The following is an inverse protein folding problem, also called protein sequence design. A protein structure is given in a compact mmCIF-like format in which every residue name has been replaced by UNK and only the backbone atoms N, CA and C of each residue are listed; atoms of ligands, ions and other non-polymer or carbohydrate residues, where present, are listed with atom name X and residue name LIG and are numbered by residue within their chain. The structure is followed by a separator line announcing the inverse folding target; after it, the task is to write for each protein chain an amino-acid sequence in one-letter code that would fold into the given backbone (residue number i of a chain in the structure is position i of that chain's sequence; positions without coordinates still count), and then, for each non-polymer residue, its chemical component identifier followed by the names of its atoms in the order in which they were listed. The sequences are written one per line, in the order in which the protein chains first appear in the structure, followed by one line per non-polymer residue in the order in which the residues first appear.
data_IF_213180362185
#
_entry.id   IF_213180362185
#
_cell.length_a   1.000
_cell.length_b   1.000
_cell.length_c   1.000
_cell.angle_alpha   90.00
_cell.angle_beta   90.00
_cell.angle_gamma   90.00
#
_symmetry.space_group_name_H-M   'P 1'
#
loop_
_entity.id
_entity.type
_entity.pdbx_description
1 polymer ?
#
# COMPACT_ATOMS: atom_id res chain seq x y z
N UNK A 1 -36.64 -6.05 -51.97
CA UNK A 1 -35.61 -6.85 -51.74
C UNK A 1 -34.89 -5.65 -51.49
N UNK A 2 -34.89 -5.37 -50.11
CA UNK A 2 -33.16 -4.54 -49.65
C UNK A 2 -32.62 -5.08 -48.24
N UNK A 3 -31.41 -5.06 -49.32
CA UNK A 3 -30.12 -5.80 -48.07
C UNK A 3 -29.84 -4.92 -47.22
N UNK A 4 -30.07 -4.89 -46.18
CA UNK A 4 -29.32 -4.36 -45.03
C UNK A 4 -27.56 -4.57 -44.69
N UNK A 5 -27.03 -3.67 -44.70
CA UNK A 5 -25.26 -3.71 -44.37
C UNK A 5 -25.85 -3.57 -43.31
N UNK A 6 -24.94 -3.81 -42.28
CA UNK A 6 -24.44 -3.76 -40.57
C UNK A 6 -23.25 -2.71 -40.83
N UNK A 7 -23.05 -1.85 -40.59
CA UNK A 7 -21.90 -0.81 -39.94
C UNK A 7 -21.50 -1.71 -38.72
N UNK A 8 -20.56 -2.73 -38.68
CA UNK A 8 -19.41 -2.90 -37.45
C UNK A 8 -18.51 -1.68 -37.12
N UNK A 9 -18.86 -0.70 -36.02
CA UNK A 9 -17.96 0.28 -35.71
C UNK A 9 -17.47 -0.23 -34.59
N UNK A 10 -15.93 -0.49 -34.76
CA UNK A 10 -14.66 -1.39 -33.94
C UNK A 10 -14.63 0.24 -32.68
N UNK A 11 -15.11 0.26 -31.82
CA UNK A 11 -15.02 1.02 -30.64
C UNK A 11 -13.42 0.09 -29.52
N UNK A 12 -12.51 0.68 -29.83
CA UNK A 12 -11.49 0.52 -29.31
C UNK A 12 -11.21 1.58 -28.10
N UNK A 13 -12.11 0.78 -27.14
CA UNK A 13 -11.99 1.49 -25.32
C UNK A 13 -10.79 0.40 -24.79
N UNK A 14 -10.12 1.61 -24.44
CA UNK A 14 -9.25 1.44 -23.69
C UNK A 14 -9.61 1.21 -22.01
N UNK A 15 -10.07 -0.24 -22.27
CA UNK A 15 -10.82 -0.36 -20.90
C UNK A 15 -9.54 -0.10 -19.53
N UNK A 16 -9.61 0.84 -19.13
CA UNK A 16 -9.05 1.15 -17.94
C UNK A 16 -9.82 -0.52 -16.63
N UNK A 17 -9.82 -1.52 -16.53
CA UNK A 17 -10.15 -2.45 -16.01
C UNK A 17 -10.37 -1.94 -14.48
N UNK A 18 -11.25 -1.29 -13.77
CA UNK A 18 -11.49 -1.28 -12.02
C UNK A 18 -11.02 -2.81 -11.67
N UNK A 19 -10.29 -3.21 -11.16
CA UNK A 19 -9.75 -4.27 -10.48
C UNK A 19 -10.07 -4.53 -9.12
N UNK A 20 -11.59 -5.01 -9.40
CA UNK A 20 -12.50 -5.40 -7.67
C UNK A 20 -11.42 -6.63 -6.84
N UNK A 21 -11.47 -6.46 -5.68
CA UNK A 21 -11.42 -8.41 -5.18
C UNK A 21 -12.67 -8.88 -5.59
N UNK A 22 -12.46 -10.36 -5.93
CA UNK A 22 -13.66 -11.48 -6.36
C UNK A 22 -15.02 -10.68 -5.55
N UNK A 23 -16.21 -11.13 -6.12
CA UNK A 23 -17.24 -10.48 -5.48
C UNK A 23 -17.35 -11.88 -3.76
N UNK A 24 -16.88 -12.86 -4.01
CA UNK A 24 -16.77 -13.02 -2.71
C UNK A 24 -15.50 -12.69 -1.94
N UNK A 25 -15.28 -11.90 -1.66
CA UNK A 25 -14.03 -10.94 -0.26
C UNK A 25 -15.08 -9.28 -0.11
N UNK A 26 -16.10 -9.50 -1.12
CA UNK A 26 -16.88 -8.26 -1.08
C UNK A 26 -18.39 -7.92 -0.43
N UNK A 27 -18.86 -9.29 0.19
CA UNK A 27 -19.54 -10.04 1.42
C UNK A 27 -19.56 -9.39 2.35
N UNK A 28 -20.58 -8.23 3.02
CA UNK A 28 -21.06 -8.01 4.07
C UNK A 28 -20.30 -9.41 5.01
N UNK A 29 -19.55 -9.78 5.92
CA UNK A 29 -19.30 -10.50 6.66
C UNK A 29 -18.87 -12.20 5.78
N UNK A 30 -17.09 -11.89 5.47
CA UNK A 30 -16.15 -13.34 5.68
C UNK A 30 -16.40 -13.88 4.30
N UNK A 31 -15.95 -13.61 3.36
CA UNK A 31 -15.06 -13.76 2.21
C UNK A 31 -13.89 -14.16 2.90
N UNK A 32 -13.04 -15.10 2.15
CA UNK A 32 -11.96 -16.01 2.37
C UNK A 32 -11.24 -14.50 2.20
N UNK A 33 -9.74 -14.78 3.11
CA UNK A 33 -8.52 -14.16 3.22
C UNK A 33 -7.79 -13.85 2.44
N UNK A 34 -7.07 -13.27 1.90
CA UNK A 34 -5.60 -13.93 1.10
C UNK A 34 -5.03 -12.56 0.42
N UNK A 35 -3.59 -12.74 -0.03
CA UNK A 35 -2.64 -11.91 -0.25
C UNK A 35 -3.52 -10.90 -1.32
N UNK A 36 -3.66 -9.41 -0.79
CA UNK A 36 -4.22 -8.39 -1.82
C UNK A 36 -2.90 -6.98 -2.01
N UNK A 37 -3.00 -6.31 -3.07
CA UNK A 37 -2.34 -5.36 -3.50
C UNK A 37 -3.59 -3.87 -3.18
N UNK A 38 -2.97 -3.30 -2.46
CA UNK A 38 -4.04 -1.53 -1.86
C UNK A 38 -3.24 -0.67 -2.16
N UNK A 39 -3.81 -0.22 -3.27
CA UNK A 39 -3.31 1.16 -3.94
C UNK A 39 -4.67 2.22 -3.64
N UNK A 40 -4.24 4.09 -3.12
CA UNK A 40 -5.19 4.80 -3.45
C UNK A 40 -4.22 6.04 -3.94
N UNK A 41 -4.91 7.10 -4.73
CA UNK A 41 -4.63 8.08 -5.14
C UNK A 41 -4.63 9.32 -4.70
N UNK A 42 -4.17 10.45 -4.68
CA UNK A 42 -4.91 11.71 -3.88
C UNK A 42 -5.73 12.48 -4.96
N UNK A 43 -6.38 12.95 -5.20
CA UNK A 43 -7.57 14.14 -5.44
C UNK A 43 -6.78 14.81 -6.20
N UNK A 44 -6.88 14.70 -7.80
CA UNK A 44 -6.39 15.12 -8.79
C UNK A 44 -4.67 15.03 -9.32
N UNK A 45 -4.20 13.54 -8.60
CA UNK A 45 -3.11 13.71 -8.50
C UNK A 45 -2.27 14.57 -7.76
N UNK A 46 -2.82 15.38 -6.96
CA UNK A 46 -2.09 16.11 -6.11
C UNK A 46 -0.94 16.01 -5.49
N UNK A 47 0.16 16.42 -5.39
CA UNK A 47 1.53 16.38 -4.29
C UNK A 47 1.34 16.40 -3.01
N UNK A 48 0.14 15.94 -2.36
CA UNK A 48 -0.07 16.48 -0.90
C UNK A 48 0.45 15.13 -0.03
N UNK A 49 1.02 14.22 -0.37
CA UNK A 49 1.92 12.99 0.56
C UNK A 49 3.61 13.73 0.58
N UNK A 50 4.05 15.01 0.00
CA UNK A 50 5.14 15.00 -0.20
C UNK A 50 6.11 14.75 0.76
N UNK A 51 6.78 13.78 0.68
CA UNK A 51 7.72 13.65 2.07
C UNK A 51 8.31 14.67 2.80
N UNK A 52 8.22 14.50 4.29
CA UNK A 52 8.54 15.40 5.49
C UNK A 52 8.80 14.56 6.69
N UNK A 53 10.41 14.63 7.10
CA UNK A 53 10.36 13.90 8.51
C UNK A 53 8.66 14.15 8.99
N UNK A 54 8.52 14.87 9.31
CA UNK A 54 6.95 14.64 10.36
C UNK A 54 6.08 14.25 10.04
N UNK A 55 5.43 14.21 8.35
CA UNK A 55 5.11 13.40 7.75
C UNK A 55 5.16 11.90 7.73
N UNK A 56 6.13 11.55 7.19
CA UNK A 56 6.70 10.25 7.33
C UNK A 56 7.09 9.82 9.15
N UNK A 57 7.04 10.11 9.94
CA UNK A 57 6.37 9.88 10.86
C UNK A 57 5.26 9.90 11.30
N UNK A 58 4.30 10.64 11.13
CA UNK A 58 2.48 10.24 11.13
C UNK A 58 2.55 9.20 10.46
N UNK A 59 2.96 8.95 9.42
CA UNK A 59 2.86 7.85 9.01
C UNK A 59 2.56 6.02 9.17
N UNK A 60 4.32 6.62 9.93
CA UNK A 60 4.89 4.94 10.09
C UNK A 60 3.87 4.75 11.76
N UNK A 61 3.83 6.35 12.62
CA UNK A 61 2.86 5.95 13.63
C UNK A 61 1.00 5.70 13.10
N UNK A 62 0.62 5.65 12.07
CA UNK A 62 -0.68 5.23 11.69
C UNK A 62 -0.57 3.87 11.06
N UNK A 63 0.41 3.36 10.49
CA UNK A 63 0.62 2.07 10.09
C UNK A 63 0.55 1.12 11.35
N UNK A 64 1.26 1.48 12.00
CA UNK A 64 2.22 0.93 13.21
C UNK A 64 0.78 0.72 14.18
N UNK A 65 0.12 1.63 14.65
CA UNK A 65 -1.40 1.28 14.88
C UNK A 65 -2.25 0.37 14.41
N UNK A 66 -2.35 0.67 13.10
CA UNK A 66 -3.20 -0.12 12.31
C UNK A 66 -2.97 -1.50 12.24
N UNK A 67 -1.74 -1.76 12.32
CA UNK A 67 -1.22 -3.49 12.85
C UNK A 67 -1.73 -3.87 13.96
N UNK A 68 -1.67 -2.94 15.00
CA UNK A 68 -1.91 -3.61 16.10
C UNK A 68 -3.34 -3.55 16.73
N UNK A 69 -4.31 -2.86 15.72
CA UNK A 69 -5.49 -2.90 15.54
C UNK A 69 -6.01 -3.86 14.90
N UNK A 70 -5.82 -4.71 13.60
CA UNK A 70 -6.26 -4.90 13.27
C UNK A 70 -5.32 -6.59 12.64
N UNK A 71 -5.36 -7.77 12.28
CA UNK A 71 -4.84 -8.84 12.12
C UNK A 71 -4.21 -8.76 11.09
N UNK A 72 -4.03 -7.81 10.17
CA UNK A 72 -3.16 -8.15 9.01
C UNK A 72 -1.53 -8.23 8.60
N UNK A 73 -1.15 -9.05 8.12
CA UNK A 73 0.06 -9.29 7.79
C UNK A 73 0.72 -8.63 6.31
N UNK A 74 1.20 -7.47 6.92
CA UNK A 74 2.03 -6.16 5.79
C UNK A 74 3.20 -7.08 5.11
N UNK A 75 3.51 -7.18 4.09
CA UNK A 75 4.21 -7.54 3.77
C UNK A 75 5.55 -6.26 2.75
N UNK A 76 5.01 -5.77 2.49
CA UNK A 76 5.55 -4.34 2.04
C UNK A 76 4.46 -3.06 1.72
N UNK A 77 5.19 -2.23 1.36
CA UNK A 77 4.71 -0.87 1.40
C UNK A 77 5.77 0.37 0.76
N UNK A 78 4.99 1.71 0.16
CA UNK A 78 5.95 2.42 -0.09
C UNK A 78 4.22 3.84 -0.28
N UNK A 79 4.84 5.11 0.01
CA UNK A 79 4.23 6.19 -0.14
C UNK A 79 5.12 6.65 -0.80
N UNK A 80 4.11 7.29 -1.79
CA UNK A 80 4.89 8.69 -2.77
C UNK A 80 4.02 9.68 -2.40
N UNK A 81 4.43 10.35 -3.03
CA UNK A 81 3.89 12.33 -3.30
C UNK A 81 2.32 12.47 -3.13
N UNK A 82 1.93 11.53 -4.52
CA UNK A 82 0.53 11.54 -4.38
C UNK A 82 -0.58 10.35 -4.05
N UNK A 83 0.11 9.06 -4.16
CA UNK A 83 -0.37 8.05 -3.76
C UNK A 83 0.35 6.66 -2.91
N UNK A 84 -0.33 5.46 -2.29
CA UNK A 84 0.43 4.37 -1.72
C UNK A 84 0.43 3.60 -2.14
N UNK A 85 1.08 2.48 -2.14
CA UNK A 85 0.58 0.81 -2.42
C UNK A 85 1.06 -0.02 -1.27
N UNK A 86 0.52 -1.13 -0.84
CA UNK A 86 0.90 -1.75 0.17
C UNK A 86 0.62 -3.32 -0.03
N UNK A 87 0.95 -4.61 -0.02
CA UNK A 87 0.86 -5.48 -0.53
C UNK A 87 0.74 -6.71 1.03
N UNK A 88 -0.46 -7.11 1.32
CA UNK A 88 -0.47 -7.36 2.66
C UNK A 88 -1.64 -8.42 2.66
N UNK A 89 -1.83 -9.06 3.38
CA UNK A 89 -2.58 -10.81 3.61
C UNK A 89 -3.25 -10.51 4.91
N UNK A 90 -4.66 -10.51 4.57
CA UNK A 90 -5.64 -10.80 5.27
C UNK A 90 -6.95 -11.74 5.50
N UNK A 91 -7.27 -11.72 6.47
CA UNK A 91 -7.91 -13.00 7.33
C UNK A 91 -9.24 -12.89 6.02
N UNK A 92 -10.00 -11.82 5.94
CA UNK A 92 -11.64 -11.41 5.34
C UNK A 92 -11.24 -9.79 4.67
N UNK A 93 -12.10 -9.73 3.78
CA UNK A 93 -12.82 -8.49 2.97
C UNK A 93 -13.12 -7.25 4.23
N UNK A 94 -14.04 -7.64 5.19
CA UNK A 94 -13.90 -6.70 6.45
C UNK A 94 -12.74 -5.97 7.35
N UNK A 95 -12.09 -7.13 7.52
CA UNK A 95 -10.74 -6.70 8.37
C UNK A 95 -9.97 -5.69 7.20
N UNK A 96 -9.79 -5.56 6.15
CA UNK A 96 -9.32 -5.10 5.02
C UNK A 96 -9.76 -3.75 4.74
N UNK A 97 -11.01 -3.92 4.83
CA UNK A 97 -11.95 -2.32 4.84
C UNK A 97 -11.43 -2.26 6.04
N UNK A 98 -11.57 -2.08 7.21
CA UNK A 98 -10.77 -1.31 8.67
C UNK A 98 -9.83 -1.23 8.45
N UNK A 99 -8.95 -2.01 8.38
CA UNK A 99 -7.73 -1.40 8.10
C UNK A 99 -7.06 -0.01 6.67
N UNK A 100 -8.04 -0.46 6.05
CA UNK A 100 -7.68 0.67 4.71
C UNK A 100 -8.62 1.67 5.70
N UNK A 101 -9.43 1.72 5.57
CA UNK A 101 -10.05 2.95 6.05
C UNK A 101 -8.86 3.46 7.07
N UNK A 102 -8.66 3.13 8.19
CA UNK A 102 -8.09 3.45 9.19
C UNK A 102 -6.71 4.30 8.66
N UNK A 103 -6.12 3.47 8.12
CA UNK A 103 -4.74 4.02 7.55
C UNK A 103 -5.57 5.73 6.57
N UNK A 104 -5.88 5.42 5.91
CA UNK A 104 -6.44 6.18 4.85
C UNK A 104 -6.99 7.38 5.51
N UNK A 105 -7.84 7.04 6.54
CA UNK A 105 -8.24 8.65 7.45
C UNK A 105 -7.26 9.19 8.49
N UNK A 106 -6.32 8.46 8.68
CA UNK A 106 -5.24 9.07 9.83
C UNK A 106 -4.20 9.41 9.18
N UNK A 107 -4.18 9.24 8.05
CA UNK A 107 -2.82 9.96 7.44
C UNK A 107 -3.33 10.93 6.47
N UNK A 108 -5.09 11.30 5.70
CA UNK A 108 -5.32 12.33 5.25
C UNK A 108 -5.60 13.40 6.72
N UNK A 109 -5.81 13.02 7.89
CA UNK A 109 -5.54 14.37 8.81
C UNK A 109 -4.26 14.82 9.27
N UNK A 110 -3.41 13.59 8.97
CA UNK A 110 -1.76 13.88 9.08
C UNK A 110 -1.57 15.07 7.72
N UNK A 111 -1.81 14.77 6.51
CA UNK A 111 -1.77 15.58 5.88
C UNK A 111 -2.19 16.74 5.51
N UNK A 112 -4.00 16.63 6.50
CA UNK A 112 -4.33 18.40 6.29
C UNK A 112 -3.42 19.20 7.49
N UNK A 113 -3.12 18.51 8.67
CA UNK A 113 -2.37 19.35 9.55
C UNK A 113 -0.71 19.39 8.90
N UNK A 114 -0.53 19.07 8.10
CA UNK A 114 1.45 19.36 7.48
C UNK A 114 1.05 20.69 6.24
N UNK A 115 0.19 19.90 6.05
CA UNK A 115 0.20 21.16 4.31
C UNK A 115 -1.29 22.09 4.37
N UNK A 116 -2.10 22.37 5.22
CA UNK A 116 -2.88 23.62 5.81
C UNK A 116 -4.62 23.12 4.89
N UNK A 117 -3.95 21.52 3.80
CA UNK A 117 -5.09 21.68 3.57
C UNK A 117 -6.49 21.00 3.92
N UNK A 118 -7.42 21.72 3.28
CA UNK A 118 -9.15 21.93 4.16
C UNK A 118 -9.97 21.18 3.13
N UNK A 119 -9.41 20.22 1.85
CA UNK A 119 -10.32 19.93 0.68
C UNK A 119 -10.17 18.18 0.96
N UNK A 120 -10.89 17.44 -0.06
CA UNK A 120 -10.57 15.67 0.13
C UNK A 120 -9.17 15.41 -0.25
N UNK A 121 -8.49 14.92 0.57
CA UNK A 121 -7.36 13.89 0.21
C UNK A 121 -7.22 12.97 -0.95
N UNK A 122 -8.11 12.15 -0.76
CA UNK A 122 -8.13 10.40 -1.63
C UNK A 122 -9.05 10.71 -2.68
N UNK A 123 -8.97 10.84 -3.96
CA UNK A 123 -9.37 10.50 -4.99
C UNK A 123 -11.19 9.81 -5.09
N UNK A 124 -10.79 8.76 -4.96
CA UNK A 124 -11.67 7.41 -5.00
C UNK A 124 -11.81 6.80 -3.39
N UNK A 125 -12.22 5.55 -3.57
CA UNK A 125 -12.16 4.30 -2.77
C UNK A 125 -10.83 3.80 -3.33
N UNK A 126 -10.10 3.24 -2.38
CA UNK A 126 -8.72 2.35 -2.33
C UNK A 126 -9.44 1.34 -2.99
N UNK A 127 -7.93 1.02 -4.80
CA UNK A 127 -8.41 -0.32 -5.01
C UNK A 127 -7.85 -1.19 -4.55
N UNK A 128 -8.08 -2.24 -4.47
CA UNK A 128 -7.78 -3.86 -3.83
C UNK A 128 -8.20 -4.69 -4.94
N UNK A 129 -6.62 -5.29 -5.53
CA UNK A 129 -5.73 -5.80 -6.54
C UNK A 129 -5.67 -7.73 -5.47
N UNK A 130 -6.65 -8.81 -6.37
CA UNK A 130 -6.19 -9.96 -4.76
C UNK A 130 -4.91 -10.39 -6.07
N UNK A 131 -3.84 -11.22 -5.06
CA UNK A 131 -2.91 -11.31 -6.11
C UNK A 131 -2.98 -12.88 -5.77
N UNK A 132 -3.24 -13.72 -7.18
CA UNK A 132 -3.15 -15.08 -6.71
C UNK A 132 -2.55 -16.82 -6.63
N UNK A 133 -0.95 -16.28 -7.12
CA UNK A 133 -0.36 -17.09 -7.03
C UNK A 133 1.25 -16.30 -6.65
N UNK A 134 2.35 -17.14 -6.51
CA UNK A 134 3.27 -16.85 -5.85
C UNK A 134 4.24 -15.80 -6.93
N UNK A 135 4.04 -15.96 -8.36
CA UNK A 135 4.95 -15.45 -9.32
C UNK A 135 4.18 -14.14 -8.42
N UNK A 136 2.73 -13.70 -9.35
CA UNK A 136 2.04 -12.18 -8.86
C UNK A 136 2.17 -11.91 -7.40
N UNK A 137 2.79 -12.65 -6.87
CA UNK A 137 3.36 -11.56 -5.04
C UNK A 137 4.81 -11.01 -5.46
N UNK A 138 5.23 -12.18 -5.92
CA UNK A 138 6.90 -11.25 -6.16
C UNK A 138 6.57 -10.50 -6.96
N UNK A 139 6.18 -10.45 -8.47
CA UNK A 139 5.94 -9.39 -9.21
C UNK A 139 5.35 -8.06 -8.49
N UNK A 140 4.63 -8.22 -7.81
CA UNK A 140 3.95 -7.07 -6.86
C UNK A 140 4.63 -6.72 -5.79
N UNK A 141 5.62 -7.77 -4.83
CA UNK A 141 6.78 -7.04 -4.10
C UNK A 141 7.87 -6.37 -5.07
N UNK A 142 8.24 -6.55 -6.37
CA UNK A 142 9.29 -5.83 -7.28
C UNK A 142 8.41 -4.49 -7.23
N UNK A 143 7.07 -4.62 -7.61
CA UNK A 143 6.28 -3.24 -8.30
C UNK A 143 6.73 -2.31 -6.65
N UNK A 144 6.13 -3.10 -5.81
CA UNK A 144 6.25 -1.85 -5.00
C UNK A 144 7.46 -1.18 -4.64
N UNK A 145 8.69 -2.16 -4.53
CA UNK A 145 10.09 -1.12 -4.09
C UNK A 145 10.54 -0.60 -5.15
N UNK A 146 9.97 -1.47 -6.50
CA UNK A 146 10.51 -0.07 -7.88
C UNK A 146 9.95 1.22 -7.72
N UNK A 147 8.99 1.67 -7.03
CA UNK A 147 8.20 2.48 -7.30
C UNK A 147 8.71 4.02 -7.51
N UNK A 148 9.40 4.48 -6.45
CA UNK A 148 10.15 5.66 -6.93
C UNK A 148 10.90 5.54 -7.78
N UNK A 149 11.65 4.08 -8.64
CA UNK A 149 12.41 4.69 -9.45
C UNK A 149 12.08 4.27 -10.71
N UNK A 150 11.12 3.69 -11.12
CA UNK A 150 9.98 3.26 -12.03
C UNK A 150 8.84 4.67 -12.43
N UNK A 151 8.94 6.02 -11.31
CA UNK A 151 8.47 7.00 -11.65
C UNK A 151 9.87 8.03 -12.24
N UNK A 152 11.01 7.55 -12.02
CA UNK A 152 11.98 8.68 -12.28
C UNK A 152 12.57 9.82 -11.16
N UNK A 153 11.80 9.01 -10.11
CA UNK A 153 12.06 10.42 -8.83
C UNK A 153 13.41 10.39 -7.83
N UNK A 154 13.43 9.17 -8.25
CA UNK A 154 15.20 8.20 -7.56
C UNK A 154 15.86 7.71 -8.30
N UNK A 155 17.36 7.43 -8.21
CA UNK A 155 17.84 5.99 -9.17
C UNK A 155 17.99 5.11 -8.44
N UNK A 156 17.87 4.72 -7.21
CA UNK A 156 17.65 3.63 -6.16
C UNK A 156 16.34 3.63 -5.34
N UNK A 157 15.78 2.47 -5.16
CA UNK A 157 14.61 2.42 -4.59
C UNK A 157 14.94 2.88 -2.80
N UNK A 158 15.96 2.33 -2.58
CA UNK A 158 16.65 3.16 -1.31
C UNK A 158 16.41 4.63 -0.91
N UNK A 159 16.54 5.38 -1.87
CA UNK A 159 16.95 7.00 -2.04
C UNK A 159 15.24 7.34 -1.94
N UNK A 160 14.29 6.98 -2.06
CA UNK A 160 13.14 7.77 -2.24
C UNK A 160 13.14 7.95 -0.86
N UNK A 161 13.03 9.39 -0.27
CA UNK A 161 12.70 10.20 0.80
C UNK A 161 11.67 9.82 1.42
N UNK A 162 10.08 9.56 1.29
CA UNK A 162 9.23 8.95 1.71
C UNK A 162 9.26 7.86 2.57
N UNK A 163 8.03 7.51 3.08
CA UNK A 163 7.99 6.07 3.61
C UNK A 163 7.50 4.97 2.72
N UNK A 164 8.71 4.50 2.97
CA UNK A 164 8.92 2.84 2.16
C UNK A 164 9.55 1.74 3.00
N UNK A 165 9.19 0.25 2.62
CA UNK A 165 9.86 -0.69 3.05
C UNK A 165 11.16 -1.35 3.26
N UNK A 166 11.80 -0.36 1.98
CA UNK A 166 13.08 -1.42 1.67
C UNK A 166 14.29 -1.85 2.75
N UNK A 167 14.65 -0.52 3.48
CA UNK A 167 15.65 -0.83 4.26
C UNK A 167 14.90 -1.46 5.53
N UNK A 168 14.29 -1.92 5.50
CA UNK A 168 13.61 -3.30 6.78
C UNK A 168 13.57 -4.15 5.91
N UNK A 169 13.15 -4.38 5.09
CA UNK A 169 13.35 -5.67 4.23
C UNK A 169 14.98 -6.60 3.66
N UNK A 170 15.97 -5.41 3.63
CA UNK A 170 17.16 -5.78 3.97
C UNK A 170 17.66 -6.31 5.23
N UNK A 171 16.77 -5.69 6.16
CA UNK A 171 17.43 -5.93 7.75
C UNK A 171 18.05 -4.71 8.11
N UNK A 172 18.26 -4.17 7.34
CA UNK A 172 18.94 -2.58 7.60
C UNK A 172 18.82 -1.66 9.17
N UNK A 173 17.17 -1.73 9.04
CA UNK A 173 16.82 -1.03 10.27
C UNK A 173 15.31 -1.59 10.47
N UNK A 174 14.92 -1.32 12.26
CA UNK A 174 13.47 -1.73 12.23
C UNK A 174 12.65 -0.39 12.14
N UNK A 175 11.79 -0.74 11.23
CA UNK A 175 10.73 0.27 11.04
C UNK A 175 9.66 0.75 12.49
N UNK A 176 9.67 2.02 12.69
CA UNK A 176 8.84 2.64 14.39
C UNK A 176 7.90 3.63 14.19
N UNK A 177 7.42 3.41 14.30
CA UNK A 177 5.94 4.31 14.41
C UNK A 177 5.49 4.61 15.74
N UNK A 178 5.12 5.76 15.77
CA UNK A 178 5.13 6.89 16.76
C UNK A 178 3.32 7.51 17.14
N UNK A 179 2.50 6.95 17.92
CA UNK A 179 1.13 7.43 17.55
C UNK A 179 0.82 8.22 18.66
N UNK A 180 0.52 9.60 18.62
CA UNK A 180 0.12 10.58 19.49
C UNK A 180 -1.42 10.38 19.78
N UNK A 181 -1.75 10.25 20.98
CA UNK A 181 -3.30 10.65 21.23
C UNK A 181 -3.44 11.00 22.43
N UNK A 182 -4.18 11.99 22.99
CA UNK A 182 -5.07 12.34 24.36
C UNK A 182 -5.93 11.50 25.22
N UNK A 183 -5.51 11.45 26.22
CA UNK A 183 -6.72 10.25 27.52
C UNK A 183 -6.61 11.52 28.04
N UNK A 184 -7.92 12.12 28.04
CA UNK A 184 -8.15 13.52 28.53
C UNK A 184 -7.01 14.90 28.50
N UNK A 185 -6.91 15.35 29.28
CA UNK A 185 -5.86 16.17 29.22
C UNK A 185 -3.99 15.95 28.94
N UNK A 186 -3.81 14.58 29.25
CA UNK A 186 -2.79 14.06 28.87
C UNK A 186 -2.61 13.67 27.18
N UNK A 187 -1.37 14.18 26.63
CA UNK A 187 -0.94 13.82 25.37
C UNK A 187 -0.15 12.67 26.03
N UNK A 188 -0.68 11.50 25.21
CA UNK A 188 0.10 9.99 25.37
C UNK A 188 0.71 10.06 23.58
N UNK A 189 1.95 8.73 23.94
CA UNK A 189 2.65 8.50 22.92
C UNK A 189 2.75 7.25 22.86
N UNK A 190 2.22 6.52 22.14
CA UNK A 190 2.50 5.02 22.76
C UNK A 190 3.38 4.56 21.13
N UNK A 191 4.51 3.40 21.27
CA UNK A 191 5.58 3.02 19.99
C UNK A 191 5.23 1.96 19.85
N UNK A 192 5.11 1.66 18.21
CA UNK A 192 4.89 0.31 17.87
C UNK A 192 5.86 -0.12 16.96
N UNK A 193 6.49 -1.26 16.91
CA UNK A 193 7.36 -1.81 16.04
C UNK A 193 6.31 -3.01 14.74
N UNK A 194 6.98 -1.77 13.11
CA UNK A 194 6.21 -2.40 11.83
C UNK A 194 7.35 -3.44 11.70
N UNK A 195 6.85 -4.69 12.07
CA UNK A 195 7.42 -6.15 11.38
C UNK A 195 6.51 -6.50 9.68
N UNK A 196 7.39 -6.60 9.31
CA UNK A 196 7.15 -6.64 7.67
C UNK A 196 6.99 -8.94 7.86
N UNK A 197 6.08 -9.19 7.36
CA UNK A 197 6.02 -10.72 6.99
C UNK A 197 6.51 -11.38 6.13
N UNK A 198 7.21 -12.00 5.83
CA UNK A 198 7.19 -13.03 4.28
C UNK A 198 6.24 -12.97 3.73
N UNK A 199 6.38 -13.04 2.33
CA UNK A 199 5.57 -13.09 1.28
C UNK A 199 4.62 -14.54 2.15
N UNK A 200 3.62 -15.39 1.27
CA UNK A 200 3.05 -16.83 1.65
C UNK A 200 3.75 -17.53 1.52
N UNK A 201 4.27 -17.27 -0.09
CA UNK A 201 5.47 -18.62 -0.40
C UNK A 201 6.70 -18.40 0.18
N UNK A 202 7.05 -17.33 0.93
CA UNK A 202 8.44 -17.16 1.66
C UNK A 202 8.48 -17.61 2.42
N UNK A 203 7.34 -18.37 3.59
CA UNK A 203 7.47 -18.76 4.78
C UNK A 203 8.61 -19.73 4.93
N UNK A 204 8.57 -20.87 4.09
CA UNK A 204 9.28 -21.48 4.26
C UNK A 204 10.55 -21.25 3.91
N UNK A 205 11.45 -20.55 3.77
CA UNK A 205 12.61 -19.91 3.51
C UNK A 205 12.42 -19.15 4.64
N UNK A 206 14.32 -19.56 5.32
CA UNK A 206 15.40 -18.73 5.84
C UNK A 206 15.36 -17.48 5.80
N UNK A 207 16.01 -16.98 6.45
CA UNK A 207 15.89 -15.26 6.23
C UNK A 207 16.71 -15.10 5.68
N UNK A 208 18.01 -15.82 5.48
CA UNK A 208 19.12 -15.44 4.21
C UNK A 208 18.80 -15.75 3.08
N UNK A 209 17.84 -16.22 3.12
CA UNK A 209 17.43 -16.90 1.51
C UNK A 209 16.69 -15.76 0.96
N UNK A 210 15.74 -15.41 2.15
CA UNK A 210 14.38 -14.28 1.88
C UNK A 210 15.54 -12.45 1.43
N UNK A 211 16.42 -12.99 2.38
CA UNK A 211 17.28 -11.31 2.04
C UNK A 211 17.92 -11.63 1.05
N UNK A 212 18.54 -12.51 0.45
CA UNK A 212 18.87 -12.95 -0.88
C UNK A 212 18.02 -12.74 -1.84
N UNK A 213 16.97 -12.91 -2.47
CA UNK A 213 15.64 -12.85 -3.46
C UNK A 213 15.41 -11.18 -3.36
N UNK A 214 15.47 -10.42 -2.28
CA UNK A 214 14.90 -9.05 -2.05
C UNK A 214 16.44 -8.43 -2.57
N UNK A 215 17.44 -8.41 -2.21
CA UNK A 215 19.15 -8.27 -2.99
C UNK A 215 18.60 -8.30 -4.50
N UNK A 216 18.29 -9.45 -5.11
CA UNK A 216 18.38 -9.79 -6.12
C UNK A 216 17.39 -8.86 -6.82
N UNK A 217 15.90 -8.61 -6.67
CA UNK A 217 14.80 -8.29 -6.83
C UNK A 217 15.50 -6.69 -6.92
N UNK A 218 16.12 -5.80 -5.77
CA UNK A 218 16.33 -4.34 -6.36
C UNK A 218 17.39 -4.17 -7.07
N UNK A 219 18.70 -4.94 -7.28
CA UNK A 219 19.92 -5.01 -8.56
C UNK A 219 19.22 -5.42 -9.54
N UNK A 220 17.67 -5.33 -10.04
CA UNK A 220 17.01 -5.89 -11.21
C UNK A 220 15.85 -4.31 -10.92
N UNK A 221 16.05 -3.35 -10.75
CA UNK A 221 15.08 -2.62 -10.31
C UNK A 221 16.06 -1.27 -10.91
N UNK A 222 17.39 -1.27 -11.25
CA UNK A 222 17.96 -0.15 -11.62
C UNK A 222 17.72 0.29 -13.03
#
# INVERSE_FOLDING_TARGET
MATERQKERGRGGVGGGTRYLPRETRRRGGGPGGLVEVTIRTIAAMLLCRPSERLNQRILGVIGRALALYPVALHAFVFMSNHWHALLTTPDGETLARFVQHVNSNVAKAIKEETGWTGRVWQRRAANIAVLDDDAAEDRLRYVLAHGVKEGLVERADDWPGVNCVSALLGRERLVGRWATKKGRKRVVETYFIDLAPLPGWRVLREEQRLHRVRRMLAGIQ
#
